data_IF_029276943947
#
_entry.id   IF_029276943947
#
_cell.length_a   1.000
_cell.length_b   1.000
_cell.length_c   1.000
_cell.angle_alpha   90.00
_cell.angle_beta   90.00
_cell.angle_gamma   90.00
#
_symmetry.space_group_name_H-M   'P 1'
#
loop_
_entity.id
_entity.type
_entity.pdbx_description
1 polymer ?
#
# COMPACT_ATOMS: atom_id res chain seq x y z
N UNK A 1 14.98 9.51 -19.47
CA UNK A 1 14.37 7.55 -18.79
C UNK A 1 14.28 7.59 -17.15
N UNK A 2 13.61 8.14 -16.33
CA UNK A 2 13.57 7.69 -15.28
C UNK A 2 12.31 7.33 -14.53
N UNK A 3 11.42 7.91 -14.08
CA UNK A 3 10.13 7.98 -13.74
C UNK A 3 9.01 7.37 -15.19
N UNK A 4 9.39 7.42 -16.29
CA UNK A 4 8.66 7.02 -17.16
C UNK A 4 9.05 5.57 -17.89
N UNK A 5 10.09 5.14 -17.38
CA UNK A 5 10.28 3.79 -17.63
C UNK A 5 9.67 2.77 -16.14
N UNK A 6 9.88 3.82 -15.13
CA UNK A 6 8.97 3.00 -14.02
C UNK A 6 7.72 2.72 -14.22
N UNK A 7 6.75 3.86 -15.01
CA UNK A 7 5.26 3.27 -15.81
C UNK A 7 5.28 2.77 -16.58
N UNK A 8 6.11 2.69 -17.39
CA UNK A 8 5.98 1.24 -18.66
C UNK A 8 6.48 0.33 -18.14
N UNK A 9 7.02 -0.07 -16.83
CA UNK A 9 7.52 -1.43 -16.53
C UNK A 9 6.45 -1.81 -15.72
N UNK A 10 5.55 -0.75 -15.03
CA UNK A 10 4.23 -0.87 -14.29
C UNK A 10 3.30 -1.40 -15.06
N UNK A 11 3.08 -0.98 -16.24
CA UNK A 11 2.20 -1.57 -17.00
C UNK A 11 2.49 -2.26 -18.15
N UNK A 12 3.75 -2.72 -17.97
CA UNK A 12 4.21 -4.29 -18.95
C UNK A 12 4.86 -5.33 -18.04
N UNK A 13 6.39 -5.44 -18.03
CA UNK A 13 6.88 -6.04 -17.75
C UNK A 13 6.66 -6.75 -15.84
N UNK A 14 6.20 -5.66 -14.80
CA UNK A 14 5.59 -6.25 -13.73
C UNK A 14 4.57 -6.73 -13.51
N UNK A 15 3.78 -6.81 -14.39
CA UNK A 15 2.71 -7.48 -14.72
C UNK A 15 2.93 -8.82 -14.90
N UNK A 16 3.97 -9.46 -16.15
CA UNK A 16 3.75 -10.54 -15.81
C UNK A 16 4.63 -11.53 -14.59
N UNK A 17 5.33 -10.41 -13.93
CA UNK A 17 5.72 -11.26 -12.90
C UNK A 17 4.81 -11.30 -11.86
N UNK A 18 4.59 -10.30 -11.41
CA UNK A 18 2.82 -10.34 -10.79
C UNK A 18 2.24 -11.48 -11.24
N UNK A 19 1.68 -11.79 -12.35
CA UNK A 19 0.83 -13.33 -12.89
C UNK A 19 1.82 -14.19 -12.78
N UNK A 20 3.02 -14.52 -12.78
CA UNK A 20 4.02 -15.77 -12.42
C UNK A 20 3.94 -15.93 -11.12
N UNK A 21 3.28 -15.10 -10.25
CA UNK A 21 3.54 -15.89 -8.84
C UNK A 21 2.62 -15.44 -8.24
N UNK A 22 1.23 -14.71 -8.83
CA UNK A 22 0.16 -14.70 -8.56
C UNK A 22 -0.72 -15.05 -7.09
N UNK A 23 -0.83 -15.97 -6.99
CA UNK A 23 -0.65 -17.83 -5.64
C UNK A 23 -0.23 -17.53 -4.61
N UNK A 24 0.85 -16.37 -4.66
CA UNK A 24 1.82 -16.71 -3.43
C UNK A 24 1.88 -15.23 -2.93
N UNK A 25 1.23 -15.37 -1.36
CA UNK A 25 1.05 -14.45 -0.37
C UNK A 25 2.05 -13.93 0.47
N UNK A 26 2.66 -13.26 1.16
CA UNK A 26 2.84 -12.30 1.92
C UNK A 26 2.87 -12.80 3.14
N UNK A 27 3.95 -13.96 3.85
CA UNK A 27 3.37 -14.42 4.79
C UNK A 27 3.97 -13.72 6.20
N UNK A 28 4.85 -12.72 6.07
CA UNK A 28 4.86 -11.26 7.07
C UNK A 28 3.93 -10.38 7.27
N UNK A 29 3.61 -9.87 8.60
CA UNK A 29 2.61 -8.91 8.87
C UNK A 29 2.85 -7.92 7.68
N UNK A 30 1.86 -7.17 6.95
CA UNK A 30 1.70 -6.41 6.47
C UNK A 30 0.65 -5.00 6.99
N UNK A 31 1.07 -3.86 6.92
CA UNK A 31 0.85 -2.69 7.58
C UNK A 31 0.05 -1.41 5.61
N UNK A 32 -1.15 -1.62 5.98
CA UNK A 32 -1.59 -0.73 4.49
C UNK A 32 -2.06 0.67 5.03
N UNK A 33 -1.15 1.98 5.02
CA UNK A 33 -1.77 3.26 5.41
C UNK A 33 -2.30 4.21 3.82
N UNK A 34 -3.12 4.87 3.81
CA UNK A 34 -3.46 5.47 2.74
C UNK A 34 -4.25 6.69 3.28
N UNK A 35 -4.20 7.81 2.04
CA UNK A 35 -5.20 8.85 2.53
C UNK A 35 -6.37 8.47 2.24
N UNK A 36 -7.49 8.97 3.48
CA UNK A 36 -8.84 8.47 3.58
C UNK A 36 -9.69 9.83 2.60
N UNK A 37 -8.84 10.47 2.15
CA UNK A 37 -9.74 11.92 1.47
C UNK A 37 -8.62 11.47 0.27
N UNK A 38 -8.29 10.76 -0.50
CA UNK A 38 -7.73 11.00 -1.49
C UNK A 38 -8.30 9.75 -2.62
N UNK A 39 -7.65 9.75 -3.74
CA UNK A 39 -8.55 8.55 -4.94
C UNK A 39 -8.70 6.98 -4.59
N UNK A 40 -7.50 6.72 -3.62
CA UNK A 40 -7.25 4.92 -3.33
C UNK A 40 -8.45 5.09 -2.29
N UNK A 41 -8.35 5.72 -1.42
CA UNK A 41 -9.88 5.88 0.16
C UNK A 41 -10.73 5.71 -0.53
N UNK A 42 -11.07 6.61 -1.72
CA UNK A 42 -12.62 6.98 -1.46
C UNK A 42 -13.04 5.83 -2.72
N UNK A 43 -12.39 5.10 -3.39
CA UNK A 43 -12.49 3.87 -4.57
C UNK A 43 -12.24 2.68 -4.00
N UNK A 44 -11.43 2.42 -3.50
CA UNK A 44 -11.15 1.24 -3.07
C UNK A 44 -11.15 0.51 -1.67
N UNK A 45 -11.64 -0.73 -1.06
CA UNK A 45 -11.39 -1.46 0.31
C UNK A 45 -10.23 -1.86 -0.04
N UNK A 46 -9.43 -0.53 0.28
CA UNK A 46 -7.79 -0.96 0.49
C UNK A 46 -7.21 -2.69 1.18
N UNK A 47 -8.25 -2.77 2.35
CA UNK A 47 -8.01 -3.86 3.18
C UNK A 47 -8.45 -5.25 2.44
N UNK A 48 -9.36 -5.29 1.85
CA UNK A 48 -9.58 -6.30 0.98
C UNK A 48 -8.29 -6.73 -0.05
N UNK A 49 -7.89 -5.38 -0.79
CA UNK A 49 -7.11 -5.77 -2.09
C UNK A 49 -5.82 -6.36 -1.28
N UNK A 50 -5.36 -5.63 -0.27
CA UNK A 50 -4.42 -6.28 0.28
C UNK A 50 -4.72 -7.82 0.80
N UNK A 51 -5.80 -8.29 1.56
CA UNK A 51 -6.02 -9.68 1.58
C UNK A 51 -5.26 -10.63 0.53
N UNK A 52 -5.74 -9.97 -0.43
CA UNK A 52 -5.70 -10.65 -1.70
C UNK A 52 -4.42 -11.09 -2.07
N UNK A 53 -3.05 -10.64 -1.35
CA UNK A 53 -1.73 -10.43 -1.57
C UNK A 53 -1.31 -10.80 -0.58
N UNK A 54 -1.69 -11.02 0.89
CA UNK A 54 -0.66 -11.55 2.16
C UNK A 54 -2.01 -11.56 2.96
N UNK A 55 -1.00 -12.65 4.02
CA UNK A 55 -2.48 -13.31 4.96
C UNK A 55 -2.25 -12.60 6.05
N UNK A 56 -1.43 -11.86 6.59
CA UNK A 56 -1.89 -11.40 8.11
C UNK A 56 -1.73 -9.55 7.53
N UNK A 57 -2.76 -8.83 7.08
CA UNK A 57 -2.95 -7.22 6.59
C UNK A 57 -4.05 -6.45 7.95
N UNK A 58 -3.45 -5.52 8.52
CA UNK A 58 -3.61 -4.55 9.17
C UNK A 58 -3.48 -3.33 8.25
N UNK A 59 -4.29 -1.94 8.74
CA UNK A 59 -4.34 -1.19 8.05
C UNK A 59 -5.21 0.36 8.19
N UNK A 60 -5.12 1.29 8.28
CA UNK A 60 -6.31 2.33 7.99
C UNK A 60 -6.12 3.84 7.31
N UNK A 61 -6.92 3.81 6.76
CA UNK A 61 -7.27 5.22 6.25
C UNK A 61 -6.80 6.86 7.54
N UNK A 62 -5.61 7.56 6.75
CA UNK A 62 -4.88 8.50 7.62
C UNK A 62 -5.70 9.56 6.61
N UNK A 63 -5.82 10.90 8.28
CA UNK A 63 -6.24 12.17 7.21
C UNK A 63 -5.63 12.86 6.09
N UNK A 64 -6.26 13.22 5.14
CA UNK A 64 -5.70 13.88 3.81
C UNK A 64 -5.17 12.54 2.27
N UNK A 65 -4.56 13.08 1.74
CA UNK A 65 -4.42 12.61 0.33
C UNK A 65 -3.18 11.64 0.14
N UNK A 66 -2.52 12.19 -0.50
CA UNK A 66 -1.66 10.74 -1.08
C UNK A 66 -0.31 10.73 -0.36
N UNK A 67 0.38 12.27 0.02
CA UNK A 67 1.08 12.61 1.00
C UNK A 67 1.38 12.18 2.14
N UNK A 68 0.99 10.94 2.60
CA UNK A 68 1.02 11.07 4.23
C UNK A 68 1.17 11.18 5.23
N UNK A 69 3.27 11.01 4.87
CA UNK A 69 3.95 11.87 5.93
C UNK A 69 4.17 13.18 5.68
N UNK A 70 3.82 13.71 4.60
CA UNK A 70 3.79 15.34 4.78
C UNK A 70 2.45 15.91 4.93
N UNK A 71 1.43 15.56 4.95
CA UNK A 71 0.19 16.25 5.32
C UNK A 71 -0.45 15.26 6.83
N UNK A 72 -0.36 14.43 7.03
CA UNK A 72 -0.66 13.72 8.51
C UNK A 72 0.81 13.46 8.64
N UNK A 73 1.85 13.81 9.13
CA UNK A 73 3.41 13.12 9.90
C UNK A 73 3.08 12.42 11.10
N UNK A 74 2.44 13.07 12.16
CA UNK A 74 2.14 12.23 13.79
C UNK A 74 1.85 11.05 13.08
N UNK A 75 0.21 11.16 12.63
CA UNK A 75 -1.13 10.01 12.89
C UNK A 75 -0.29 8.67 11.84
N UNK A 76 1.12 9.37 10.82
CA UNK A 76 1.86 8.37 9.81
C UNK A 76 2.92 8.10 10.91
N UNK A 77 3.62 8.35 11.90
CA UNK A 77 4.25 8.06 12.87
C UNK A 77 4.17 7.20 13.67
N UNK A 78 3.05 7.61 14.17
CA UNK A 78 2.39 6.62 15.24
C UNK A 78 1.85 5.81 14.89
N UNK A 79 1.08 5.36 13.83
CA UNK A 79 0.56 3.85 13.27
C UNK A 79 1.72 2.73 12.84
N UNK A 80 3.51 3.26 12.35
CA UNK A 80 4.23 3.05 11.82
C UNK A 80 5.18 2.69 13.37
N UNK A 81 5.37 3.26 13.85
CA UNK A 81 5.82 3.04 15.64
C UNK A 81 4.98 2.34 16.33
N UNK A 82 3.42 1.92 16.24
CA UNK A 82 2.82 0.77 17.02
C UNK A 82 2.67 -0.37 16.12
N UNK A 83 3.21 -0.34 14.78
CA UNK A 83 3.36 -1.49 14.02
C UNK A 83 4.76 -2.20 13.94
N UNK A 84 5.97 -1.37 14.15
CA UNK A 84 7.30 -1.72 14.26
C UNK A 84 8.06 -2.22 15.72
N UNK A 85 7.01 -1.80 16.97
CA UNK A 85 7.41 -1.99 18.01
C UNK A 85 6.81 -3.12 18.83
N UNK A 86 6.35 -4.10 17.62
CA UNK A 86 5.78 -5.29 18.38
C UNK A 86 6.46 -6.44 18.00
#
# INVERSE_FOLDING_TARGET
HASCEDYRAGAGIDLEHDEADLERKLECPVMALWGKDGFVGRHYDVIAAWKERARNVTGRGVPGGHWLPETAPEETYEALNAFLSR
#
